data_IF_359600571910
#
_entry.id   IF_359600571910
#
_cell.length_a   1.000
_cell.length_b   1.000
_cell.length_c   1.000
_cell.angle_alpha   90.00
_cell.angle_beta   90.00
_cell.angle_gamma   90.00
#
_symmetry.space_group_name_H-M   'P 1'
#
loop_
_entity.id
_entity.type
_entity.pdbx_description
1 polymer ?
#
# COMPACT_ATOMS: atom_id res chain seq x y z
N UNK A 1 -6.14 -44.49 -0.10
CA UNK A 1 -5.82 -43.49 0.72
C UNK A 1 -6.19 -43.69 1.89
N UNK A 2 -5.51 -42.99 2.75
CA UNK A 2 -5.98 -43.27 4.27
C UNK A 2 -5.87 -41.63 4.91
N UNK A 3 -7.05 -41.20 5.39
CA UNK A 3 -7.06 -40.01 5.81
C UNK A 3 -7.15 -40.13 7.18
N UNK A 4 -6.66 -39.01 7.71
CA UNK A 4 -6.83 -39.27 9.57
C UNK A 4 -8.38 -37.86 9.35
N UNK A 5 -9.38 -38.07 10.30
CA UNK A 5 -10.66 -37.60 10.10
C UNK A 5 -11.36 -37.45 11.39
N UNK A 6 -11.83 -36.67 12.12
CA UNK A 6 -12.30 -36.54 13.09
C UNK A 6 -12.66 -34.75 13.36
N UNK A 7 -13.69 -34.72 14.52
CA UNK A 7 -14.73 -33.51 14.87
C UNK A 7 -13.91 -33.14 16.57
N UNK A 8 -14.07 -32.09 16.91
CA UNK A 8 -13.73 -31.40 17.79
C UNK A 8 -15.01 -30.54 18.21
N UNK A 9 -15.11 -30.80 19.68
CA UNK A 9 -16.42 -30.01 20.19
C UNK A 9 -16.21 -28.98 20.93
N UNK A 10 -16.32 -27.99 21.02
CA UNK A 10 -15.73 -26.32 21.95
C UNK A 10 -16.99 -25.55 22.22
N UNK A 11 -17.58 -25.29 23.08
CA UNK A 11 -18.28 -24.13 23.62
C UNK A 11 -17.83 -22.94 24.63
N UNK A 12 -17.64 -21.79 23.15
CA UNK A 12 -17.93 -20.33 23.51
C UNK A 12 -18.26 -19.60 24.20
N UNK A 13 -18.13 -19.17 25.45
CA UNK A 13 -19.22 -17.84 25.71
C UNK A 13 -19.15 -16.38 25.64
N UNK A 14 -18.87 -16.64 23.97
CA UNK A 14 -18.81 -15.73 23.08
C UNK A 14 -20.08 -15.94 21.82
N UNK A 15 -20.83 -14.58 21.53
CA UNK A 15 -21.49 -14.84 20.33
C UNK A 15 -20.63 -15.18 18.95
N UNK A 16 -21.72 -15.95 18.00
CA UNK A 16 -21.16 -16.24 16.55
C UNK A 16 -19.88 -15.62 16.10
N UNK A 17 -20.47 -14.30 15.76
CA UNK A 17 -19.91 -13.35 14.96
C UNK A 17 -18.11 -13.08 15.53
N UNK A 18 -18.20 -13.59 17.29
CA UNK A 18 -16.42 -12.90 16.99
C UNK A 18 -15.73 -14.14 17.05
N UNK A 19 -16.38 -15.52 16.34
CA UNK A 19 -15.67 -16.59 16.18
C UNK A 19 -15.46 -16.74 14.75
N UNK A 20 -14.91 -15.64 13.57
CA UNK A 20 -14.68 -15.07 12.30
C UNK A 20 -12.98 -16.00 12.05
N UNK A 21 -12.56 -15.69 13.09
CA UNK A 21 -10.76 -16.22 13.29
C UNK A 21 -10.29 -17.44 14.28
N UNK A 22 -11.49 -18.28 14.20
CA UNK A 22 -11.48 -19.81 14.53
C UNK A 22 -10.52 -20.97 13.57
N UNK A 23 -11.00 -20.23 12.43
CA UNK A 23 -10.30 -21.39 11.25
C UNK A 23 -8.80 -21.43 11.35
N UNK A 24 -8.72 -19.82 11.49
CA UNK A 24 -7.01 -19.36 10.94
C UNK A 24 -6.14 -20.06 12.58
N UNK A 25 -7.26 -19.88 13.72
CA UNK A 25 -6.33 -20.14 14.82
C UNK A 25 -6.12 -21.90 15.28
N UNK A 26 -7.34 -22.34 14.71
CA UNK A 26 -7.12 -24.13 14.24
C UNK A 26 -6.33 -24.87 13.39
N UNK A 27 -5.80 -23.92 12.54
CA UNK A 27 -5.10 -23.91 11.42
C UNK A 27 -3.61 -23.82 11.89
N UNK A 28 -3.01 -23.15 12.87
CA UNK A 28 -1.92 -22.90 14.08
C UNK A 28 -1.92 -23.96 15.09
N UNK A 29 -2.64 -25.00 15.80
CA UNK A 29 -2.88 -25.79 16.39
C UNK A 29 -2.20 -27.10 15.82
N UNK A 30 -3.08 -26.79 14.43
CA UNK A 30 -2.44 -28.26 13.34
C UNK A 30 -1.46 -28.28 13.02
N UNK A 31 -0.79 -27.37 12.26
CA UNK A 31 0.29 -26.79 12.12
C UNK A 31 1.78 -26.77 13.34
N UNK A 32 1.56 -26.47 14.64
CA UNK A 32 2.25 -26.76 15.50
C UNK A 32 2.64 -28.18 15.79
N UNK A 33 1.29 -29.21 15.83
CA UNK A 33 0.97 -30.54 15.79
C UNK A 33 1.91 -31.12 15.24
N UNK A 34 1.93 -30.92 13.88
CA UNK A 34 3.33 -31.18 12.57
C UNK A 34 4.00 -31.08 12.88
N UNK A 35 4.68 -30.08 13.06
CA UNK A 35 5.87 -29.25 13.50
C UNK A 35 6.46 -30.29 14.95
N UNK A 36 5.86 -30.48 15.84
CA UNK A 36 6.43 -31.18 16.95
C UNK A 36 6.94 -32.82 16.18
N UNK A 37 6.33 -32.86 15.25
CA UNK A 37 6.37 -34.24 14.60
C UNK A 37 7.53 -34.26 13.50
N UNK A 38 8.20 -32.99 13.19
CA UNK A 38 9.14 -32.68 12.31
C UNK A 38 8.51 -32.46 10.86
N UNK A 39 7.49 -32.41 10.95
CA UNK A 39 6.42 -31.79 9.42
C UNK A 39 6.88 -30.21 9.64
N UNK A 40 7.04 -29.74 8.85
CA UNK A 40 6.86 -28.24 8.27
C UNK A 40 5.62 -27.63 7.61
N UNK A 41 4.60 -27.14 7.67
CA UNK A 41 3.73 -27.41 6.64
C UNK A 41 3.04 -25.91 6.66
N UNK A 42 2.86 -25.30 5.68
CA UNK A 42 1.87 -23.71 5.68
C UNK A 42 0.76 -23.26 5.75
N UNK A 43 -0.03 -22.29 6.20
CA UNK A 43 -1.38 -22.28 6.23
C UNK A 43 -1.81 -21.51 4.93
N UNK A 44 -2.94 -21.98 3.90
CA UNK A 44 -3.51 -21.17 2.95
C UNK A 44 -5.04 -20.88 4.23
N UNK A 45 -4.82 -19.52 4.17
CA UNK A 45 -6.17 -18.62 4.18
C UNK A 45 -7.85 -19.18 3.44
N UNK A 46 -8.79 -19.25 4.23
CA UNK A 46 -8.85 -19.53 5.73
C UNK A 46 -8.70 -20.17 5.94
N UNK A 47 -8.63 -21.55 5.51
CA UNK A 47 -8.79 -23.16 6.39
C UNK A 47 -7.99 -24.01 5.94
N UNK A 48 -6.78 -23.88 4.97
CA UNK A 48 -6.49 -24.68 4.25
C UNK A 48 -4.88 -25.17 4.94
N UNK A 49 -4.64 -26.54 5.62
CA UNK A 49 -3.01 -27.11 5.76
C UNK A 49 -2.61 -27.12 4.17
N UNK A 50 -1.53 -26.65 4.15
CA UNK A 50 -0.47 -26.84 2.67
C UNK A 50 1.10 -27.38 2.77
N UNK A 51 1.56 -28.20 1.89
CA UNK A 51 2.76 -28.21 1.93
C UNK A 51 3.69 -27.98 0.22
N UNK A 52 3.52 -26.79 0.53
CA UNK A 52 4.10 -25.68 -0.75
C UNK A 52 2.70 -25.77 -1.52
N UNK A 53 2.77 -25.92 -2.75
CA UNK A 53 1.35 -25.77 -3.56
C UNK A 53 0.12 -26.67 -3.32
N UNK A 54 0.79 -27.83 -2.48
CA UNK A 54 -0.31 -29.15 -2.56
C UNK A 54 -1.00 -28.73 -1.16
N UNK A 55 -2.05 -29.26 -1.58
CA UNK A 55 -3.06 -28.96 0.17
C UNK A 55 -2.69 -31.15 0.78
N UNK A 56 -2.48 -30.75 2.37
CA UNK A 56 -2.37 -31.90 2.65
C UNK A 56 -3.57 -32.09 3.46
N UNK A 57 -4.06 -31.00 4.08
CA UNK A 57 -5.76 -30.70 4.68
C UNK A 57 -6.30 -30.12 4.34
N UNK A 58 -7.92 -29.67 5.25
CA UNK A 58 -8.24 -29.13 5.74
C UNK A 58 -9.35 -29.04 6.93
N UNK A 59 -9.95 -27.53 7.30
CA UNK A 59 -10.75 -27.31 8.69
C UNK A 59 -12.11 -26.90 8.19
N UNK A 60 -12.98 -27.48 8.87
CA UNK A 60 -14.33 -26.79 8.31
C UNK A 60 -15.21 -26.80 9.89
N UNK A 61 -15.76 -25.68 10.00
CA UNK A 61 -16.01 -25.11 11.46
C UNK A 61 -17.37 -24.78 11.11
N UNK A 62 -18.68 -25.38 11.77
CA UNK A 62 -20.15 -25.74 12.09
C UNK A 62 -20.04 -24.69 13.18
N UNK A 63 -21.09 -24.05 13.71
CA UNK A 63 -21.32 -23.11 14.81
C UNK A 63 -23.15 -23.09 15.22
N UNK A 64 -23.26 -23.50 16.12
CA UNK A 64 -24.56 -23.45 16.54
C UNK A 64 -24.63 -22.65 18.06
N UNK A 65 -25.88 -21.86 17.66
CA UNK A 65 -26.10 -21.32 19.13
C UNK A 65 -26.90 -21.54 19.97
N UNK A 66 -26.95 -21.42 20.96
CA UNK A 66 -27.71 -21.88 22.38
C UNK A 66 -27.61 -21.12 23.71
N UNK A 67 -28.55 -20.12 23.99
CA UNK A 67 -28.81 -19.43 25.21
C UNK A 67 -27.78 -18.13 25.13
N UNK A 68 -27.30 -17.95 24.16
CA UNK A 68 -26.03 -16.98 24.32
C UNK A 68 -24.67 -17.04 24.42
N UNK A 69 -24.62 -18.33 24.52
CA UNK A 69 -23.24 -19.23 24.04
C UNK A 69 -23.47 -19.84 22.33
N UNK A 70 -21.98 -20.18 21.91
CA UNK A 70 -21.97 -20.37 20.49
C UNK A 70 -21.05 -22.18 20.79
N UNK A 71 -21.18 -22.92 20.62
CA UNK A 71 -21.35 -24.40 20.30
C UNK A 71 -20.18 -24.09 18.94
N UNK A 72 -19.00 -24.52 18.98
CA UNK A 72 -18.56 -25.13 17.79
C UNK A 72 -18.52 -26.51 17.13
N UNK A 73 -18.60 -26.75 16.45
CA UNK A 73 -18.47 -28.49 15.45
C UNK A 73 -16.68 -28.09 14.65
N UNK A 74 -15.83 -28.50 14.90
CA UNK A 74 -14.24 -28.43 14.24
C UNK A 74 -14.38 -29.38 13.71
N UNK A 75 -14.15 -29.79 12.56
CA UNK A 75 -14.18 -30.76 11.79
C UNK A 75 -12.17 -30.85 10.48
N UNK A 76 -11.54 -31.61 11.17
CA UNK A 76 -10.28 -31.64 10.73
C UNK A 76 -9.99 -32.71 9.89
N UNK A 77 -9.61 -32.92 8.76
CA UNK A 77 -9.28 -33.78 6.98
C UNK A 77 -7.53 -33.70 7.51
N UNK A 78 -7.11 -34.40 7.62
CA UNK A 78 -5.55 -34.74 6.92
C UNK A 78 -5.06 -35.97 6.22
N UNK A 79 -4.73 -35.30 4.86
CA UNK A 79 -4.23 -36.31 3.96
C UNK A 79 -3.03 -37.30 4.60
N UNK A 80 -3.46 -38.71 5.10
CA UNK A 80 -2.29 -39.36 5.62
C UNK A 80 -1.31 -40.56 4.43
N UNK A 81 -2.27 -40.81 3.89
CA UNK A 81 -1.47 -41.88 2.88
C UNK A 81 -2.45 -41.33 1.59
N UNK A 82 -2.21 -41.16 0.37
CA UNK A 82 -2.80 -40.63 -1.13
C UNK A 82 -1.88 -42.10 -1.55
N UNK A 83 -3.33 -42.09 -2.32
CA UNK A 83 -3.04 -43.02 -4.08
C UNK A 83 -1.85 -42.26 -4.82
N UNK A 84 -1.19 -42.86 -5.66
CA UNK A 84 0.21 -42.00 -6.62
C UNK A 84 -0.94 -40.99 -7.82
N UNK A 85 -2.19 -41.49 -8.07
CA UNK A 85 -2.99 -40.99 -9.00
C UNK A 85 -3.73 -39.39 -8.44
N UNK A 86 -3.35 -39.18 -7.73
CA UNK A 86 -3.87 -37.80 -6.66
C UNK A 86 -3.11 -37.02 -7.44
N UNK A 87 -3.33 -35.69 -7.80
CA UNK A 87 -2.60 -34.61 -8.08
C UNK A 87 -3.05 -33.28 -6.94
N UNK A 88 -2.34 -32.63 -7.13
CA UNK A 88 -2.18 -31.45 -6.01
C UNK A 88 -2.33 -31.47 -4.85
N UNK A 89 -2.19 -32.59 -4.45
CA UNK A 89 -2.17 -32.84 -2.48
C UNK A 89 -1.04 -33.64 -2.30
N UNK A 90 -0.97 -32.81 -1.13
CA UNK A 90 -0.23 -33.80 0.01
C UNK A 90 -0.56 -35.04 0.97
N UNK A 91 0.61 -35.66 1.82
CA UNK A 91 0.27 -36.42 2.40
C UNK A 91 1.36 -36.58 3.50
N UNK A 92 0.91 -37.10 4.64
CA UNK A 92 2.22 -36.95 6.51
C UNK A 92 2.72 -38.09 5.74
N UNK A 93 2.84 -39.17 5.09
CA UNK A 93 3.47 -40.11 4.89
C UNK A 93 4.41 -39.60 3.28
N UNK A 94 4.27 -38.90 2.64
CA UNK A 94 5.03 -38.56 1.31
C UNK A 94 6.17 -37.26 2.03
N UNK A 95 5.20 -36.56 3.11
CA UNK A 95 6.22 -35.21 3.54
C UNK A 95 7.20 -35.83 4.87
N UNK A 96 6.94 -36.99 5.17
CA UNK A 96 8.26 -37.44 6.13
C UNK A 96 8.80 -38.22 5.05
N UNK A 97 8.76 -39.09 3.98
CA UNK A 97 9.33 -39.81 3.21
C UNK A 97 10.87 -38.72 2.86
N UNK A 98 9.88 -37.48 2.26
CA UNK A 98 11.01 -36.34 1.94
C UNK A 98 12.34 -35.98 3.24
N UNK A 99 11.36 -35.50 3.89
CA UNK A 99 11.95 -34.89 5.61
C UNK A 99 13.25 -35.69 5.76
N UNK A 100 12.89 -36.97 5.32
CA UNK A 100 14.33 -38.23 5.85
C UNK A 100 15.11 -38.38 4.71
N UNK A 101 14.66 -38.39 3.12
CA UNK A 101 15.76 -38.12 2.14
C UNK A 101 16.63 -37.20 2.31
N UNK A 102 16.40 -35.74 2.86
CA UNK A 102 16.75 -34.41 2.74
C UNK A 102 17.80 -34.55 4.12
N UNK A 103 17.53 -35.27 5.14
CA UNK A 103 18.73 -35.62 6.16
C UNK A 103 19.41 -36.46 6.38
N UNK A 104 19.71 -37.39 4.91
CA UNK A 104 20.40 -39.05 4.97
C UNK A 104 20.37 -39.81 5.57
N UNK A 105 18.99 -39.63 6.31
CA UNK A 105 18.68 -40.96 7.13
C UNK A 105 17.97 -42.73 6.71
N UNK A 106 18.00 -43.52 6.36
CA UNK A 106 17.68 -44.93 6.12
C UNK A 106 16.55 -45.38 5.98
N UNK A 107 15.74 -44.99 7.32
CA UNK A 107 14.89 -45.90 8.01
C UNK A 107 14.28 -45.35 9.03
N UNK A 108 13.30 -44.30 8.99
CA UNK A 108 11.96 -44.06 10.34
C UNK A 108 10.78 -44.70 9.61
N UNK A 109 9.97 -45.05 10.24
CA UNK A 109 8.47 -45.51 9.90
C UNK A 109 7.71 -43.98 10.48
N UNK A 110 6.93 -44.00 9.44
CA UNK A 110 5.95 -42.96 9.93
C UNK A 110 5.53 -42.60 10.77
N UNK A 111 4.89 -41.78 11.21
CA UNK A 111 4.45 -41.43 12.66
C UNK A 111 3.16 -42.41 12.68
N UNK A 112 2.26 -42.70 13.73
CA UNK A 112 0.90 -43.68 13.70
C UNK A 112 0.06 -42.42 13.84
N UNK A 113 -0.91 -42.55 12.94
CA UNK A 113 -2.10 -41.60 13.06
C UNK A 113 -2.42 -41.51 14.26
N UNK A 114 -2.20 -42.51 15.50
CA UNK A 114 -3.25 -42.37 16.76
C UNK A 114 -2.18 -41.22 17.52
N UNK A 115 -0.56 -41.29 17.62
CA UNK A 115 0.36 -40.35 17.86
C UNK A 115 0.07 -39.26 17.28
N UNK A 116 -0.31 -39.05 15.90
CA UNK A 116 -0.57 -37.40 15.57
C UNK A 116 -2.11 -37.02 16.01
N UNK A 117 -2.64 -37.74 16.05
CA UNK A 117 -3.82 -37.39 16.77
C UNK A 117 -3.91 -36.76 17.98
N UNK A 118 -3.07 -37.41 18.91
CA UNK A 118 -2.91 -37.09 20.11
C UNK A 118 -2.30 -36.42 20.55
N UNK A 119 -1.45 -35.52 19.69
CA UNK A 119 -0.37 -34.01 19.35
C UNK A 119 -1.70 -32.88 18.99
N UNK A 120 -2.41 -33.26 17.83
CA UNK A 120 -3.63 -32.31 17.71
C UNK A 120 -4.59 -32.36 18.53
N UNK A 121 -5.03 -33.18 19.71
CA UNK A 121 -6.10 -32.97 20.44
C UNK A 121 -5.25 -32.09 21.33
N UNK A 122 -3.82 -32.45 21.99
CA UNK A 122 -2.95 -31.62 22.87
C UNK A 122 -3.21 -30.03 22.72
N UNK A 123 -2.80 -29.49 20.85
CA UNK A 123 -2.23 -28.58 20.64
C UNK A 123 -3.74 -27.59 20.23
N UNK A 124 -5.04 -28.34 20.13
CA UNK A 124 -5.76 -27.51 20.09
C UNK A 124 -7.00 -27.83 21.58
N UNK A 125 -6.46 -28.33 22.45
CA UNK A 125 -7.26 -27.91 23.70
C UNK A 125 -6.14 -26.62 24.14
N UNK A 126 -5.01 -26.44 23.88
CA UNK A 126 -4.17 -25.02 24.57
C UNK A 126 -4.43 -24.11 23.68
N UNK A 127 -4.67 -24.12 21.88
CA UNK A 127 -5.09 -22.79 21.64
C UNK A 127 -6.43 -22.67 21.44
N UNK A 128 -7.37 -23.58 21.66
CA UNK A 128 -8.55 -22.91 21.77
C UNK A 128 -8.66 -22.56 23.31
N UNK A 129 -8.41 -23.04 24.64
CA UNK A 129 -8.59 -22.01 25.76
C UNK A 129 -8.01 -20.66 25.63
N UNK A 130 -6.76 -20.27 24.71
CA UNK A 130 -6.04 -19.06 24.90
C UNK A 130 -7.48 -18.70 23.97
N UNK A 131 -8.14 -18.93 23.03
CA UNK A 131 -8.88 -18.12 21.98
C UNK A 131 -9.88 -17.96 22.73
N UNK A 132 -10.31 -18.61 23.60
CA UNK A 132 -11.49 -18.60 24.09
C UNK A 132 -11.32 -17.30 25.02
N UNK A 133 -10.08 -16.97 25.55
CA UNK A 133 -9.67 -15.81 26.66
C UNK A 133 -9.42 -14.70 25.80
N UNK A 134 -8.92 -14.40 24.59
CA UNK A 134 -7.95 -13.53 24.63
C UNK A 134 -8.02 -13.25 22.94
N UNK A 135 -9.04 -14.16 21.97
CA UNK A 135 -8.99 -13.82 20.72
C UNK A 135 -8.13 -14.58 19.95
N UNK A 136 -7.97 -13.77 18.76
CA UNK A 136 -7.13 -14.27 17.87
C UNK A 136 -5.65 -13.42 17.86
N UNK A 137 -5.78 -12.45 18.31
CA UNK A 137 -4.99 -11.30 18.38
C UNK A 137 -3.20 -12.03 19.09
N UNK A 138 -3.31 -12.96 20.18
CA UNK A 138 -1.86 -13.50 20.15
C UNK A 138 -1.30 -14.47 19.44
N UNK A 139 -2.02 -14.75 18.30
CA UNK A 139 -1.95 -15.30 17.13
C UNK A 139 -1.15 -15.06 15.50
N UNK A 140 -1.65 -13.80 15.89
CA UNK A 140 -1.16 -13.30 14.32
C UNK A 140 -0.07 -13.08 13.97
N UNK A 141 1.08 -12.71 15.20
CA UNK A 141 2.34 -13.07 14.20
C UNK A 141 2.81 -14.45 13.56
N UNK A 142 2.74 -15.22 14.52
CA UNK A 142 2.51 -16.76 14.27
C UNK A 142 2.00 -16.91 12.76
N UNK A 143 0.47 -16.66 12.46
CA UNK A 143 -0.10 -17.18 11.46
C UNK A 143 0.52 -16.18 10.30
N UNK A 144 0.79 -14.85 10.49
CA UNK A 144 1.36 -13.99 9.46
C UNK A 144 2.48 -14.83 8.43
N UNK A 145 3.23 -15.48 9.58
CA UNK A 145 4.55 -15.93 9.33
C UNK A 145 4.22 -17.16 8.85
N UNK A 146 2.87 -18.45 9.19
CA UNK A 146 3.06 -19.35 8.29
C UNK A 146 2.05 -19.32 7.49
N UNK A 147 1.50 -17.93 7.28
CA UNK A 147 0.75 -17.94 5.40
C UNK A 147 1.26 -17.78 4.94
N UNK A 148 0.82 -19.09 3.53
CA UNK A 148 1.87 -19.28 2.68
C UNK A 148 2.00 -17.97 1.31
N UNK A 149 0.66 -17.39 1.40
CA UNK A 149 0.30 -16.20 0.85
C UNK A 149 0.62 -14.77 1.12
N UNK A 150 1.39 -14.63 2.24
CA UNK A 150 1.14 -13.79 2.93
C UNK A 150 2.72 -13.09 1.91
N UNK A 151 2.43 -11.58 1.22
CA UNK A 151 2.96 -10.95 0.64
C UNK A 151 3.12 -11.52 -0.53
N UNK A 152 2.23 -12.35 -1.18
CA UNK A 152 1.98 -12.55 -2.42
C UNK A 152 0.78 -11.97 -3.44
N UNK A 153 1.17 -11.90 -4.47
CA UNK A 153 0.20 -12.44 -5.79
C UNK A 153 -0.78 -13.22 -5.96
N UNK A 154 -2.08 -12.98 -5.54
CA UNK A 154 -2.85 -14.11 -5.36
C UNK A 154 -4.24 -13.51 -6.04
N UNK A 155 -5.03 -14.42 -6.69
CA UNK A 155 -6.32 -14.20 -7.57
C UNK A 155 -7.58 -14.97 -6.31
N UNK A 156 -8.45 -14.10 -6.27
CA UNK A 156 -9.94 -13.34 -5.18
C UNK A 156 -10.88 -14.50 -6.21
N UNK A 157 -11.31 -15.87 -5.89
CA UNK A 157 -12.09 -16.48 -6.68
C UNK A 157 -13.63 -16.53 -5.68
N UNK A 158 -14.96 -16.20 -6.55
CA UNK A 158 -16.02 -17.02 -5.64
C UNK A 158 -16.45 -17.93 -6.92
N UNK A 159 -16.97 -18.61 -6.95
CA UNK A 159 -17.88 -20.19 -7.65
C UNK A 159 -16.62 -20.30 -8.82
N UNK A 160 -15.44 -20.38 -8.53
CA UNK A 160 -14.39 -20.81 -9.59
C UNK A 160 -14.35 -19.86 -10.36
N UNK A 161 -14.67 -18.43 -10.36
CA UNK A 161 -14.67 -17.22 -11.31
C UNK A 161 -13.70 -16.00 -10.36
N UNK A 162 -12.44 -15.33 -10.96
CA UNK A 162 -11.87 -14.70 -10.65
C UNK A 162 -12.47 -13.40 -10.64
N UNK A 163 -12.87 -13.15 -9.16
CA UNK A 163 -13.56 -12.04 -8.65
C UNK A 163 -12.90 -10.50 -8.68
N UNK A 164 -11.62 -10.89 -7.82
CA UNK A 164 -10.55 -9.80 -8.34
C UNK A 164 -9.61 -10.37 -8.21
N UNK A 165 -8.09 -9.66 -7.81
CA UNK A 165 -6.87 -10.11 -7.65
C UNK A 165 -5.31 -8.94 -7.12
N UNK A 166 -4.85 -9.31 -6.51
CA UNK A 166 -4.13 -8.67 -5.15
C UNK A 166 -3.11 -9.03 -4.59
N UNK A 167 -2.16 -8.38 -3.67
CA UNK A 167 -1.51 -8.58 -3.20
C UNK A 167 -2.12 -9.24 -1.56
N UNK A 168 -1.25 -10.73 -0.77
CA UNK A 168 -1.95 -10.42 0.59
C UNK A 168 -0.64 -9.14 0.99
N UNK A 169 -1.68 -8.83 1.88
CA UNK A 169 -1.20 -7.98 2.90
C UNK A 169 -1.05 -8.53 4.18
N UNK A 170 -2.14 -8.99 5.11
CA UNK A 170 -2.53 -9.54 5.98
C UNK A 170 -3.67 -10.16 6.40
N UNK A 171 -3.48 -10.77 7.74
CA UNK A 171 -4.75 -11.39 8.77
C UNK A 171 -5.18 -10.50 9.62
N UNK A 172 -6.37 -9.63 9.92
CA UNK A 172 -6.68 -9.15 11.38
C UNK A 172 -6.92 -10.10 12.24
N UNK A 173 -7.08 -9.65 13.53
CA UNK A 173 -7.43 -10.35 14.97
C UNK A 173 -8.97 -10.42 14.31
N UNK A 174 -9.84 -10.49 13.58
CA UNK A 174 -11.36 -10.83 13.33
C UNK A 174 -10.90 -11.97 12.31
N UNK A 175 -10.06 -12.52 11.48
CA UNK A 175 -9.44 -13.48 10.53
C UNK A 175 -10.02 -12.80 9.16
N UNK A 176 -9.99 -11.58 8.47
CA UNK A 176 -10.14 -11.43 7.97
C UNK A 176 -8.79 -11.31 7.13
N UNK A 177 -8.69 -11.23 5.38
CA UNK A 177 -7.82 -10.85 4.67
C UNK A 177 -7.82 -9.71 4.46
N UNK A 178 -6.48 -9.37 4.14
CA UNK A 178 -6.23 -7.99 4.00
C UNK A 178 -5.67 -8.32 2.60
N UNK A 179 -5.97 -7.50 1.11
CA UNK A 179 -5.58 -7.70 0.10
C UNK A 179 -5.24 -5.79 -0.30
N UNK A 180 -4.19 -5.92 -1.23
CA UNK A 180 -3.45 -4.95 -1.78
C UNK A 180 -3.93 -5.31 -3.45
N UNK A 181 -5.10 -4.16 -3.62
CA UNK A 181 -5.88 -4.53 -4.88
C UNK A 181 -5.55 -3.25 -5.69
N UNK A 182 -5.55 -3.08 -6.90
CA UNK A 182 -5.48 -1.96 -7.93
C UNK A 182 -6.01 -1.29 -7.60
N UNK A 183 -7.55 -1.23 -6.54
CA UNK A 183 -8.47 0.08 -6.29
C UNK A 183 -7.89 0.24 -4.74
N UNK A 184 -6.76 -0.08 -4.50
CA UNK A 184 -6.59 -0.02 -3.14
C UNK A 184 -6.98 -1.11 -1.74
N UNK A 185 -6.48 -1.15 -1.01
CA UNK A 185 -6.60 -2.02 0.11
C UNK A 185 -8.06 -2.10 0.10
N UNK A 186 -8.42 -4.10 0.03
CA UNK A 186 -9.92 -4.31 0.55
C UNK A 186 -9.68 -5.62 1.74
N UNK A 187 -10.67 -5.71 2.53
CA UNK A 187 -10.55 -6.43 3.66
C UNK A 187 -11.71 -7.55 2.95
N UNK A 188 -11.46 -8.61 2.92
CA UNK A 188 -12.01 -9.39 2.47
C UNK A 188 -12.09 -10.62 4.21
N UNK A 189 -13.81 -11.06 3.95
CA UNK A 189 -14.08 -12.36 4.79
C UNK A 189 -14.47 -13.25 4.30
N UNK A 190 -14.04 -14.32 5.17
CA UNK A 190 -14.33 -15.85 5.14
C UNK A 190 -15.52 -15.96 4.72
N UNK A 191 -15.61 -17.05 3.31
CA UNK A 191 -16.81 -17.19 3.02
C UNK A 191 -16.97 -18.16 1.69
N UNK A 192 -17.77 -17.89 0.87
CA UNK A 192 -17.54 -18.76 -0.35
C UNK A 192 -16.75 -18.55 -1.52
N UNK A 193 -15.25 -18.03 -1.25
CA UNK A 193 -14.21 -17.30 -1.23
C UNK A 193 -12.96 -18.02 -1.13
N UNK A 194 -12.09 -18.61 -2.62
CA UNK A 194 -10.74 -19.19 -2.38
C UNK A 194 -9.74 -18.43 -2.75
N UNK A 195 -8.81 -18.52 -2.18
CA UNK A 195 -7.65 -18.13 -2.67
C UNK A 195 -6.47 -19.08 -4.01
N UNK A 196 -6.26 -18.49 -4.70
CA UNK A 196 -5.16 -19.19 -5.74
C UNK A 196 -4.30 -18.13 -6.16
N UNK A 197 -2.79 -18.92 -5.57
CA UNK A 197 -1.62 -18.11 -6.23
C UNK A 197 -2.30 -17.59 -8.08
N UNK A 198 -1.54 -16.58 -7.62
CA UNK A 198 -1.41 -16.04 -9.24
C UNK A 198 -0.13 -16.83 -10.18
N UNK A 199 -0.52 -17.66 -11.06
CA UNK A 199 0.59 -18.13 -11.43
C UNK A 199 0.43 -17.91 -13.58
N UNK A 200 0.07 -16.88 -13.52
CA UNK A 200 -0.13 -16.45 -14.78
C UNK A 200 1.25 -16.00 -15.11
N UNK A 201 2.22 -16.27 -16.41
CA UNK A 201 3.41 -16.40 -16.18
C UNK A 201 3.62 -14.93 -16.60
N UNK A 202 4.44 -14.07 -15.03
CA UNK A 202 4.12 -12.59 -15.45
C UNK A 202 5.96 -13.05 -14.92
N UNK A 203 6.15 -12.37 -16.16
CA UNK A 203 8.28 -12.12 -16.27
C UNK A 203 8.71 -12.30 -14.38
N UNK A 204 9.90 -13.24 -14.16
CA UNK A 204 10.27 -13.42 -13.17
C UNK A 204 9.83 -12.92 -12.24
N UNK A 205 9.50 -13.62 -11.09
CA UNK A 205 9.22 -13.18 -9.61
C UNK A 205 10.08 -12.59 -8.92
N UNK A 206 9.49 -10.81 -8.59
CA UNK A 206 9.66 -10.35 -7.79
C UNK A 206 10.92 -10.84 -6.75
N UNK A 207 11.95 -10.01 -6.80
CA UNK A 207 13.20 -10.52 -6.49
C UNK A 207 12.91 -9.56 -5.26
N UNK A 208 13.13 -10.37 -3.76
CA UNK A 208 12.83 -9.87 -2.25
C UNK A 208 12.92 -7.94 -2.71
N UNK A 209 12.12 -7.59 -1.58
CA UNK A 209 11.98 -6.26 -1.98
C UNK A 209 13.33 -5.32 -2.05
N UNK A 210 14.15 -4.68 -3.37
CA UNK A 210 14.99 -3.88 -3.07
C UNK A 210 14.37 -2.65 -1.90
N UNK A 211 15.17 -2.21 -1.43
CA UNK A 211 15.49 -1.48 -0.40
C UNK A 211 15.06 0.22 -1.44
N UNK A 212 13.84 0.97 -1.26
CA UNK A 212 13.98 1.86 -1.91
C UNK A 212 13.84 2.85 -1.30
N UNK A 213 14.71 4.35 -2.25
CA UNK A 213 15.11 5.44 -1.22
C UNK A 213 13.84 6.69 -2.28
N UNK A 214 13.03 7.32 -1.90
CA UNK A 214 12.24 8.10 -2.55
C UNK A 214 12.94 9.79 -2.34
N UNK A 215 13.45 10.63 -3.36
CA UNK A 215 13.53 11.81 -3.36
C UNK A 215 13.15 13.05 -4.05
N UNK A 216 12.10 14.00 -3.44
CA UNK A 216 11.67 14.95 -3.87
C UNK A 216 12.58 16.64 -3.62
N UNK A 217 13.16 16.26 -4.74
CA UNK A 217 14.42 17.73 -4.60
C UNK A 217 13.77 18.91 -5.08
N UNK A 218 12.90 19.80 -4.10
CA UNK A 218 11.81 21.00 -4.14
C UNK A 218 13.03 21.97 -4.29
N UNK A 219 12.69 23.62 -4.55
CA UNK A 219 13.44 24.17 -4.16
C UNK A 219 14.16 24.88 -3.06
N UNK A 220 13.25 24.67 -1.66
CA UNK A 220 13.25 25.01 -0.68
C UNK A 220 14.05 24.10 0.26
N UNK A 221 13.65 22.90 -0.01
CA UNK A 221 14.03 21.55 0.86
C UNK A 221 13.76 20.30 0.20
N UNK A 222 14.99 19.53 0.27
CA UNK A 222 14.59 17.79 0.23
C UNK A 222 13.41 17.13 0.83
N UNK A 223 12.54 16.49 0.73
CA UNK A 223 11.70 15.58 1.05
C UNK A 223 12.30 13.84 0.66
N UNK A 224 12.34 13.23 1.14
CA UNK A 224 12.61 11.85 1.18
C UNK A 224 11.47 10.62 2.09
N UNK A 225 11.18 9.34 1.70
CA UNK A 225 10.75 8.77 1.90
C UNK A 225 11.50 7.43 1.89
N UNK A 226 11.48 6.37 2.73
CA UNK A 226 11.87 4.61 2.54
C UNK A 226 10.86 4.19 2.29
N UNK A 227 10.97 3.46 1.49
CA UNK A 227 10.17 2.26 0.70
C UNK A 227 10.08 0.89 1.18
N UNK A 228 9.26 0.09 1.92
CA UNK A 228 9.19 -1.09 2.13
C UNK A 228 8.36 -1.87 2.09
N UNK A 229 7.88 -2.84 1.05
CA UNK A 229 6.97 -3.26 0.72
C UNK A 229 5.80 -2.69 -0.18
N UNK A 230 6.53 -2.04 -1.33
CA UNK A 230 5.83 -1.07 -1.19
C UNK A 230 4.93 -0.19 -1.21
N UNK A 231 5.40 0.36 0.33
CA UNK A 231 4.64 1.29 1.02
C UNK A 231 5.62 2.16 1.42
N UNK A 232 4.85 3.68 2.30
CA UNK A 232 5.82 4.27 2.89
C UNK A 232 5.41 5.06 4.26
N UNK A 233 5.86 4.94 5.21
CA UNK A 233 4.94 5.25 6.45
C UNK A 233 4.91 6.91 7.02
N UNK A 234 6.17 7.06 6.34
CA UNK A 234 6.93 8.61 6.35
C UNK A 234 7.30 9.27 5.70
N UNK A 235 7.40 10.09 5.17
CA UNK A 235 8.23 11.31 4.47
C UNK A 235 8.87 12.34 5.43
N UNK A 236 10.57 12.44 5.92
CA UNK A 236 11.15 12.71 6.01
C UNK A 236 11.19 14.19 5.14
N UNK A 237 12.26 15.52 5.85
CA UNK A 237 11.90 17.06 5.40
C UNK A 237 13.55 17.57 5.85
N UNK A 238 14.10 18.10 5.39
CA UNK A 238 15.61 18.90 5.72
C UNK A 238 15.71 20.15 4.35
N UNK A 239 16.44 21.07 5.18
CA UNK A 239 17.17 22.42 4.47
C UNK A 239 17.79 21.58 3.85
N UNK A 240 18.70 21.85 2.56
CA UNK A 240 19.47 21.71 1.94
C UNK A 240 20.88 21.73 2.45
N UNK A 241 21.06 22.85 3.69
CA UNK A 241 22.15 23.48 4.48
C UNK A 241 22.52 22.33 5.49
N UNK A 242 21.72 21.53 5.84
CA UNK A 242 21.95 20.46 7.08
C UNK A 242 20.48 18.86 6.24
N UNK A 243 21.71 18.41 5.64
CA UNK A 243 21.07 17.16 5.06
C UNK A 243 21.81 15.88 5.93
N UNK A 244 22.26 15.93 7.22
CA UNK A 244 22.56 15.02 8.61
C UNK A 244 21.96 13.89 8.28
N UNK A 245 20.46 14.49 8.71
CA UNK A 245 19.58 13.00 9.13
C UNK A 245 19.35 11.84 7.65
N UNK A 246 19.66 12.72 6.43
CA UNK A 246 19.23 11.69 5.32
C UNK A 246 20.35 10.69 5.48
N UNK A 247 21.91 11.30 5.64
CA UNK A 247 22.86 10.46 5.84
C UNK A 247 23.24 9.74 6.87
N UNK A 248 22.43 10.25 7.98
CA UNK A 248 22.13 8.66 9.09
C UNK A 248 21.44 7.84 8.55
N UNK A 249 20.18 8.37 8.38
CA UNK A 249 19.33 7.40 7.82
C UNK A 249 19.77 6.52 6.41
N UNK A 250 20.64 6.51 5.68
CA UNK A 250 21.03 5.87 4.74
C UNK A 250 21.98 4.92 5.04
N UNK A 251 22.87 5.28 6.11
CA UNK A 251 23.88 4.65 6.93
C UNK A 251 23.40 3.64 7.61
N UNK A 252 21.56 3.84 8.16
CA UNK A 252 21.34 2.88 9.03
C UNK A 252 20.80 1.94 7.91
N UNK A 253 20.28 2.39 7.11
CA UNK A 253 18.89 1.55 6.52
C UNK A 253 19.77 1.16 5.24
N UNK A 254 20.23 1.63 4.35
CA UNK A 254 20.59 1.40 2.74
C UNK A 254 21.08 -0.15 3.11
N UNK A 255 21.49 -0.92 1.96
CA UNK A 255 22.70 -2.39 1.21
C UNK A 255 22.45 -2.24 -0.08
N UNK A 256 23.57 -3.04 -0.35
CA UNK A 256 24.48 -3.01 -1.81
C UNK A 256 23.01 -3.34 -2.99
N UNK A 257 21.92 -3.34 -2.63
CA UNK A 257 20.69 -3.84 -3.06
C UNK A 257 19.60 -1.96 -3.12
N UNK A 258 20.04 -1.33 -2.14
CA UNK A 258 19.38 0.15 -2.24
C UNK A 258 19.54 0.68 -3.51
N UNK A 259 18.30 1.18 -3.82
CA UNK A 259 17.91 1.34 -4.98
C UNK A 259 17.33 3.20 -4.63
N UNK A 260 17.74 3.80 -5.33
CA UNK A 260 17.26 5.79 -4.95
C UNK A 260 17.32 5.96 -6.42
N UNK A 261 15.47 6.77 -6.31
CA UNK A 261 14.93 7.15 -7.63
C UNK A 261 14.11 8.29 -6.83
N UNK A 262 14.72 9.71 -7.71
CA UNK A 262 14.01 11.16 -7.29
C UNK A 262 13.79 11.71 -8.46
N UNK A 263 13.14 13.06 -8.03
CA UNK A 263 12.73 14.35 -9.15
C UNK A 263 13.37 15.52 -8.00
N UNK A 264 13.38 16.13 -9.34
CA UNK A 264 14.44 17.67 -8.50
C UNK A 264 13.94 18.45 -9.54
N UNK A 265 13.86 19.83 -9.32
CA UNK A 265 14.13 21.24 -9.22
C UNK A 265 14.84 22.22 -9.01
N UNK A 266 15.63 21.26 -7.70
CA UNK A 266 16.62 22.39 -6.99
C UNK A 266 17.61 22.98 -8.31
N UNK A 267 18.12 22.18 -8.95
CA UNK A 267 19.14 22.59 -9.67
C UNK A 267 20.74 21.73 -8.97
N UNK A 268 21.32 21.78 -10.13
CA UNK A 268 22.66 20.90 -10.16
C UNK A 268 23.13 20.28 -8.69
N UNK A 269 23.46 22.04 -8.16
CA UNK A 269 24.40 22.21 -7.65
C UNK A 269 23.96 21.61 -5.78
N UNK A 270 22.19 21.75 -5.56
CA UNK A 270 21.48 21.06 -5.13
C UNK A 270 21.39 19.81 -4.86
N UNK A 271 21.54 18.80 -5.77
CA UNK A 271 21.50 17.42 -6.39
C UNK A 271 22.82 17.04 -5.62
N UNK A 272 24.02 17.52 -6.06
CA UNK A 272 25.46 17.62 -5.96
C UNK A 272 25.54 17.05 -3.95
N UNK A 273 25.34 18.18 -3.23
CA UNK A 273 24.32 18.16 -1.91
C UNK A 273 23.71 16.95 -1.61
N UNK A 274 22.41 16.63 -2.36
CA UNK A 274 22.32 15.34 -1.70
C UNK A 274 23.11 14.12 -1.91
N UNK A 275 23.30 14.09 -3.30
CA UNK A 275 24.80 12.72 -3.48
C UNK A 275 25.89 12.94 -2.53
N UNK A 276 26.24 13.72 -2.18
CA UNK A 276 27.56 13.89 -1.27
C UNK A 276 27.14 12.84 -0.20
N UNK A 277 25.64 12.66 0.26
CA UNK A 277 25.13 12.02 1.86
C UNK A 277 24.54 10.25 1.88
N UNK A 278 25.12 9.99 -0.15
CA UNK A 278 24.89 8.70 -0.43
C UNK A 278 25.67 8.32 -0.70
N UNK A 279 25.80 6.87 -0.89
CA UNK A 279 27.21 6.16 -1.10
C UNK A 279 26.43 5.26 -2.23
N UNK A 280 25.62 5.50 -3.16
CA UNK A 280 24.49 4.86 -4.33
C UNK A 280 24.55 5.93 -5.07
N UNK A 281 24.69 5.70 -6.42
CA UNK A 281 23.97 6.95 -7.56
C UNK A 281 22.39 7.22 -7.00
N UNK A 282 22.07 8.28 -7.90
CA UNK A 282 20.62 8.58 -7.68
C UNK A 282 19.87 8.63 -9.11
N UNK A 283 18.98 8.24 -9.26
CA UNK A 283 18.22 8.37 -10.48
C UNK A 283 17.41 9.66 -10.46
N UNK A 284 17.58 10.48 -10.75
CA UNK A 284 16.89 11.26 -10.94
C UNK A 284 15.61 11.19 -12.36
N UNK A 285 15.09 11.63 -12.30
CA UNK A 285 13.85 11.69 -13.32
C UNK A 285 13.33 12.52 -13.41
N UNK A 286 13.14 12.71 -15.08
CA UNK A 286 12.95 14.17 -15.33
C UNK A 286 11.54 14.07 -16.23
N UNK A 287 10.34 15.09 -16.51
CA UNK A 287 9.38 14.88 -17.01
C UNK A 287 9.34 14.24 -18.23
N UNK A 288 8.30 13.71 -18.73
CA UNK A 288 8.64 12.62 -19.58
C UNK A 288 7.03 13.20 -20.48
N UNK A 289 7.84 12.38 -22.11
CA UNK A 289 6.15 12.58 -22.37
C UNK A 289 5.26 11.28 -22.31
N UNK A 290 5.29 10.34 -21.53
CA UNK A 290 4.61 9.78 -21.43
C UNK A 290 4.75 8.98 -20.25
N UNK A 291 3.91 8.49 -19.27
CA UNK A 291 4.44 7.78 -18.36
C UNK A 291 2.82 7.03 -17.32
N UNK A 292 2.77 5.89 -16.79
CA UNK A 292 1.42 5.14 -16.54
C UNK A 292 0.45 5.66 -16.92
N UNK A 293 0.33 5.47 -18.15
CA UNK A 293 -0.75 5.79 -19.19
C UNK A 293 -1.16 7.50 -19.60
N UNK A 294 -0.45 8.60 -18.47
CA UNK A 294 -0.74 9.75 -18.45
C UNK A 294 0.42 9.99 -19.64
N UNK A 295 -0.23 11.06 -21.09
CA UNK A 295 0.33 11.62 -21.97
C UNK A 295 0.38 12.95 -21.43
N UNK A 296 1.63 12.92 -21.64
CA UNK A 296 1.95 14.90 -21.56
C UNK A 296 1.83 15.60 -22.60
N UNK A 297 1.15 16.92 -22.41
CA UNK A 297 1.22 18.35 -23.21
C UNK A 297 1.90 18.99 -23.78
N UNK A 298 3.02 18.77 -22.79
CA UNK A 298 3.94 19.94 -22.64
C UNK A 298 4.56 19.91 -24.05
N UNK A 299 4.74 21.41 -25.03
CA UNK A 299 5.27 21.02 -26.09
C UNK A 299 6.91 20.49 -26.48
N UNK A 300 7.81 20.73 -25.38
CA UNK A 300 9.17 20.27 -24.44
C UNK A 300 8.87 19.60 -23.24
N UNK A 301 8.90 18.77 -23.15
CA UNK A 301 9.03 18.25 -21.92
C UNK A 301 10.20 17.98 -20.64
N UNK A 302 11.23 18.58 -21.39
CA UNK A 302 12.36 18.82 -21.29
C UNK A 302 12.36 20.31 -20.22
N UNK A 303 11.44 21.66 -20.48
CA UNK A 303 11.26 22.59 -20.01
C UNK A 303 9.58 22.00 -18.59
N UNK A 304 8.95 20.98 -18.63
CA UNK A 304 8.32 20.98 -17.23
C UNK A 304 8.92 20.41 -16.60
N UNK A 305 8.60 21.13 -15.03
CA UNK A 305 9.14 20.59 -13.85
C UNK A 305 8.74 19.23 -13.30
N UNK A 306 9.81 18.48 -13.12
CA UNK A 306 9.41 17.47 -12.89
C UNK A 306 8.51 17.14 -11.32
N UNK A 307 8.73 18.28 -10.79
CA UNK A 307 7.44 18.14 -9.81
C UNK A 307 6.72 18.00 -9.62
N UNK A 308 5.85 19.06 -11.09
CA UNK A 308 4.23 18.95 -11.13
C UNK A 308 3.79 17.49 -12.16
N UNK A 309 4.78 17.40 -12.91
CA UNK A 309 4.67 15.79 -13.68
C UNK A 309 4.26 14.66 -12.80
N UNK A 310 5.10 14.43 -11.55
CA UNK A 310 4.67 13.71 -10.61
C UNK A 310 3.76 14.21 -9.82
N UNK A 311 3.78 15.06 -9.22
CA UNK A 311 2.53 15.21 -8.79
C UNK A 311 1.29 15.11 -9.67
N UNK A 312 1.25 14.89 -11.14
CA UNK A 312 0.11 14.92 -12.08
C UNK A 312 0.19 12.84 -11.73
N UNK A 313 1.01 12.44 -11.87
CA UNK A 313 1.17 10.64 -11.89
C UNK A 313 0.54 10.29 -10.58
N UNK A 314 0.89 10.68 -9.58
CA UNK A 314 0.80 10.85 -8.30
C UNK A 314 -0.84 10.78 -7.78
N UNK A 315 -1.16 12.03 -8.37
CA UNK A 315 -2.98 11.97 -8.45
C UNK A 315 -4.13 10.95 -8.47
N UNK A 316 -3.51 10.34 -9.62
CA UNK A 316 -4.27 9.00 -10.04
C UNK A 316 -4.61 7.97 -9.11
N UNK A 317 -3.66 8.19 -7.67
CA UNK A 317 -3.84 7.47 -6.84
C UNK A 317 -5.39 7.94 -6.00
N UNK A 318 -5.60 8.93 -6.42
CA UNK A 318 -6.67 9.67 -5.40
C UNK A 318 -7.78 10.19 -6.43
N UNK A 319 -7.83 9.82 -7.67
CA UNK A 319 -8.79 10.61 -8.28
C UNK A 319 -8.61 9.85 -9.64
N UNK A 320 -9.69 9.05 -10.33
CA UNK A 320 -10.03 8.77 -11.62
C UNK A 320 -10.63 9.81 -12.93
N UNK A 321 -11.44 10.94 -12.23
CA UNK A 321 -12.03 11.77 -12.49
C UNK A 321 -10.88 12.71 -13.28
N UNK A 322 -11.29 13.67 -14.26
CA UNK A 322 -10.68 14.91 -14.68
C UNK A 322 -10.59 15.79 -12.95
N UNK A 323 -9.14 16.22 -12.90
CA UNK A 323 -8.67 16.72 -12.07
C UNK A 323 -7.51 18.23 -12.28
N UNK A 324 -7.46 18.87 -11.26
CA UNK A 324 -6.99 20.24 -11.21
C UNK A 324 -5.96 19.67 -9.70
N UNK A 325 -4.77 19.62 -10.27
CA UNK A 325 -3.66 18.94 -8.87
C UNK A 325 -2.74 20.53 -8.83
N UNK A 326 -2.85 21.36 -7.37
CA UNK A 326 -2.29 22.19 -7.30
C UNK A 326 -1.14 21.73 -6.14
N UNK A 327 -0.22 22.65 -6.37
CA UNK A 327 1.05 22.55 -5.39
C UNK A 327 1.13 23.76 -4.63
N UNK A 328 1.05 23.69 -3.56
CA UNK A 328 1.41 25.19 -2.49
C UNK A 328 2.44 25.52 -1.90
N UNK A 329 3.72 25.28 -2.83
CA UNK A 329 5.12 25.33 -2.20
C UNK A 329 5.71 27.21 -2.11
N UNK A 330 6.86 26.91 -2.63
CA UNK A 330 7.42 28.13 -3.24
C UNK A 330 7.04 28.64 -4.23
N UNK A 331 6.96 28.06 -5.54
CA UNK A 331 5.56 28.87 -6.19
C UNK A 331 4.30 27.63 -6.12
N UNK A 332 2.97 28.49 -6.08
CA UNK A 332 2.00 27.70 -6.77
C UNK A 332 1.99 27.00 -7.87
N UNK A 333 1.33 26.28 -8.43
CA UNK A 333 1.56 25.81 -9.94
C UNK A 333 -0.77 24.87 -9.64
N UNK A 334 -0.70 25.38 -10.61
CA UNK A 334 -1.93 24.86 -10.98
C UNK A 334 -2.41 23.95 -12.24
N UNK A 335 -2.56 22.45 -12.51
CA UNK A 335 -2.41 22.05 -13.30
C UNK A 335 -3.51 20.99 -13.85
N UNK A 336 -3.94 20.72 -14.78
CA UNK A 336 -5.08 20.52 -15.38
C UNK A 336 -4.62 18.62 -15.81
N UNK A 337 -5.74 17.57 -15.66
CA UNK A 337 -5.30 16.35 -15.70
C UNK A 337 -6.75 15.90 -16.65
N UNK A 338 -6.83 15.12 -17.49
CA UNK A 338 -8.53 14.90 -17.84
C UNK A 338 -8.44 13.01 -17.35
N UNK A 339 -10.12 12.77 -17.76
CA UNK A 339 -9.96 11.58 -17.07
C UNK A 339 -9.39 10.47 -17.74
N UNK A 340 -9.56 10.29 -19.07
CA UNK A 340 -8.63 9.83 -19.82
C UNK A 340 -6.68 10.18 -20.12
N UNK A 341 -6.99 10.93 -19.32
CA UNK A 341 -5.43 10.84 -18.38
C UNK A 341 -4.32 11.52 -19.65
N UNK A 342 -4.91 12.72 -20.29
CA UNK A 342 -3.96 13.42 -20.63
C UNK A 342 -3.73 14.55 -19.89
N UNK A 343 -2.29 15.03 -19.08
CA UNK A 343 -1.56 16.28 -18.79
C UNK A 343 -1.94 17.37 -19.85
N UNK A 344 -3.20 18.40 -19.21
CA UNK A 344 -3.21 19.74 -20.34
C UNK A 344 -2.06 20.87 -20.36
N UNK A 345 -0.88 20.76 -19.51
CA UNK A 345 -0.34 21.76 -18.70
C UNK A 345 -1.19 22.43 -17.60
N UNK A 346 -0.53 23.89 -17.27
CA UNK A 346 -0.92 24.41 -16.12
C UNK A 346 -0.47 25.63 -16.03
N UNK A 347 -0.82 26.27 -14.98
CA UNK A 347 0.18 27.51 -14.49
C UNK A 347 0.83 27.86 -13.03
N UNK A 348 1.83 28.65 -13.42
CA UNK A 348 2.90 28.76 -12.39
C UNK A 348 2.80 30.06 -11.59
N UNK A 349 2.83 30.59 -10.47
CA UNK A 349 2.93 31.55 -9.74
C UNK A 349 3.47 31.77 -8.71
N UNK A 350 3.84 33.02 -7.89
CA UNK A 350 4.94 33.06 -6.85
C UNK A 350 4.24 32.19 -5.52
N UNK A 351 4.94 31.70 -4.80
CA UNK A 351 4.09 31.46 -3.47
C UNK A 351 3.94 32.39 -2.48
N UNK A 352 3.19 31.94 -1.49
CA UNK A 352 2.32 33.21 -0.28
C UNK A 352 3.71 34.15 0.39
N UNK A 353 5.26 33.37 0.42
CA UNK A 353 6.07 33.80 0.54
C UNK A 353 6.89 35.01 -0.06
N UNK A 354 6.72 34.84 -1.77
CA UNK A 354 7.69 35.37 -2.84
C UNK A 354 6.78 36.42 -3.38
N UNK A 355 5.26 36.21 -3.04
CA UNK A 355 4.61 37.27 -3.11
C UNK A 355 4.80 38.33 -2.49
N UNK A 356 4.61 37.92 -0.69
CA UNK A 356 5.10 39.01 0.02
C UNK A 356 6.81 39.93 -0.28
N UNK A 357 7.83 38.97 -0.34
CA UNK A 357 8.64 39.33 -0.55
C UNK A 357 8.72 40.09 -1.36
N UNK A 358 8.20 40.43 -2.59
CA UNK A 358 8.18 40.60 -3.98
C UNK A 358 7.40 42.14 -3.51
N UNK A 359 6.49 42.38 -2.72
CA UNK A 359 5.56 43.50 -2.41
C UNK A 359 6.36 44.10 -1.37
N UNK A 360 7.69 43.65 -0.41
CA UNK A 360 8.71 44.15 0.31
C UNK A 360 9.47 45.09 -0.30
N UNK A 361 10.55 44.13 -0.92
CA UNK A 361 11.53 44.52 -1.59
C UNK A 361 11.27 45.72 -2.77
N UNK A 362 9.98 45.80 -3.64
CA UNK A 362 9.90 46.62 -4.72
C UNK A 362 8.84 47.91 -4.41
N UNK A 363 7.97 47.94 -3.24
CA UNK A 363 7.13 48.84 -2.97
C UNK A 363 7.64 49.84 -1.38
N UNK A 364 7.64 50.86 -0.83
CA UNK A 364 8.02 51.78 0.05
C UNK A 364 7.30 51.26 1.34
N UNK A 365 6.01 51.17 1.13
CA UNK A 365 4.98 50.76 2.67
C UNK A 365 4.40 49.25 2.82
N UNK A 366 4.97 48.44 2.06
CA UNK A 366 4.21 47.56 1.93
C UNK A 366 5.34 45.91 2.63
N UNK A 367 6.25 45.97 3.61
CA UNK A 367 7.05 45.41 4.52
C UNK A 367 5.89 45.76 5.43
N UNK A 368 4.99 44.67 5.45
CA UNK A 368 4.13 44.57 7.01
C UNK A 368 4.13 43.12 7.13
N UNK A 369 4.18 42.56 8.38
CA UNK A 369 3.58 41.37 9.21
C UNK A 369 2.39 40.93 8.16
N UNK A 370 2.47 39.67 8.51
CA UNK A 370 1.30 38.95 7.96
C UNK A 370 -0.04 39.27 8.63
N UNK A 371 -1.19 39.64 7.91
CA UNK A 371 -2.58 39.67 8.24
C UNK A 371 -3.12 38.34 8.02
N UNK A 372 -4.49 38.76 8.46
CA UNK A 372 -5.46 37.75 8.09
C UNK A 372 -6.77 37.80 7.02
N UNK A 373 -7.00 37.10 6.59
CA UNK A 373 -7.85 36.73 4.90
C UNK A 373 -9.21 37.43 6.02
N UNK A 374 -9.51 38.43 4.82
CA UNK A 374 -11.42 39.07 4.80
C UNK A 374 -11.98 39.27 3.71
N UNK A 375 -12.89 39.44 3.35
CA UNK A 375 -13.80 39.55 2.35
C UNK A 375 -13.44 40.78 2.01
N UNK A 376 -13.23 41.41 2.87
CA UNK A 376 -13.37 43.31 2.80
C UNK A 376 -12.48 43.84 3.64
N UNK A 377 -11.09 43.64 3.52
CA UNK A 377 -9.84 44.19 4.29
C UNK A 377 -9.67 45.59 4.32
N UNK A 378 -9.82 45.83 5.82
CA UNK A 378 -9.64 47.70 5.68
C UNK A 378 -8.24 47.76 6.55
N UNK A 379 -7.29 47.29 6.54
CA UNK A 379 -6.23 46.87 7.24
C UNK A 379 -4.95 46.71 5.88
N UNK A 380 -3.96 47.34 5.77
CA UNK A 380 -2.94 46.90 4.97
C UNK A 380 -2.44 45.79 5.14
N UNK A 381 -1.97 45.23 5.92
CA UNK A 381 -1.45 43.55 6.43
C UNK A 381 -2.75 42.59 5.57
N UNK A 382 -3.78 42.45 6.18
CA UNK A 382 -5.26 42.19 5.78
C UNK A 382 -5.31 41.94 4.36
N UNK A 383 -4.95 43.32 3.55
CA UNK A 383 -5.07 43.93 2.01
C UNK A 383 -4.67 42.90 1.59
N UNK A 384 -2.70 42.48 1.55
CA UNK A 384 -1.84 42.34 1.25
C UNK A 384 -2.37 40.91 1.61
N UNK A 385 -2.63 40.27 3.04
CA UNK A 385 -2.40 38.57 2.60
C UNK A 385 -4.01 38.56 2.14
N UNK A 386 -4.96 38.92 1.85
CA UNK A 386 -6.56 38.68 1.21
C UNK A 386 -6.01 38.76 0.31
N UNK A 387 -5.15 39.43 -1.06
CA UNK A 387 -4.97 39.80 -2.11
C UNK A 387 -4.47 38.81 -2.48
N UNK A 388 -3.15 37.90 -1.97
CA UNK A 388 -2.66 36.80 -2.33
C UNK A 388 -3.23 35.52 -1.88
N UNK A 389 -4.17 35.55 -1.36
CA UNK A 389 -4.96 34.36 -1.05
C UNK A 389 -5.79 34.22 -2.14
N UNK A 390 -6.81 35.33 -2.75
CA UNK A 390 -7.76 35.62 -3.51
C UNK A 390 -6.72 35.25 -4.76
N UNK A 391 -5.54 35.74 -5.49
CA UNK A 391 -4.84 35.53 -6.61
C UNK A 391 -5.14 33.79 -6.37
N UNK A 392 -4.42 32.99 -5.59
CA UNK A 392 -4.46 31.86 -5.41
C UNK A 392 -5.71 30.71 -5.63
N UNK A 393 -6.72 31.25 -4.84
CA UNK A 393 -7.77 30.69 -5.33
C UNK A 393 -8.94 30.92 -6.22
N UNK A 394 -8.66 31.89 -7.11
CA UNK A 394 -8.75 32.24 -8.12
C UNK A 394 -8.14 31.85 -9.38
N UNK A 395 -6.92 31.30 -9.33
CA UNK A 395 -6.47 30.39 -10.39
C UNK A 395 -6.55 28.83 -10.21
N UNK A 396 -7.66 28.57 -9.12
CA UNK A 396 -7.96 27.07 -8.61
C UNK A 396 -9.11 27.13 -9.11
N UNK A 397 -10.08 27.87 -8.93
CA UNK A 397 -11.42 28.10 -9.65
C UNK A 397 -10.79 28.22 -11.21
N UNK A 398 -10.49 29.20 -11.73
CA UNK A 398 -10.00 29.44 -13.24
C UNK A 398 -9.76 28.00 -13.63
N UNK A 399 -9.14 27.79 -13.17
CA UNK A 399 -8.32 26.58 -13.51
C UNK A 399 -9.70 25.25 -13.74
N UNK A 400 -9.90 24.76 -12.69
CA UNK A 400 -11.14 23.74 -12.73
C UNK A 400 -12.35 24.36 -13.82
N UNK A 401 -12.89 25.57 -13.95
CA UNK A 401 -13.79 25.99 -14.92
C UNK A 401 -13.33 25.77 -16.15
N UNK A 402 -12.57 25.83 -16.22
CA UNK A 402 -11.32 25.62 -17.69
C UNK A 402 -11.72 24.06 -17.95
N UNK A 403 -11.10 23.20 -17.30
CA UNK A 403 -11.29 21.73 -17.02
C UNK A 403 -12.46 21.47 -17.39
N UNK A 404 -13.52 21.86 -16.50
CA UNK A 404 -14.95 21.61 -16.26
C UNK A 404 -15.67 21.75 -18.00
N UNK A 405 -15.35 22.71 -18.57
CA UNK A 405 -15.74 22.99 -19.85
C UNK A 405 -14.92 22.11 -20.99
N UNK A 406 -13.57 21.33 -20.55
CA UNK A 406 -13.49 20.51 -21.74
C UNK A 406 -13.75 18.88 -21.26
N UNK A 407 -14.10 18.57 -20.10
CA UNK A 407 -14.78 17.93 -19.21
C UNK A 407 -16.00 17.48 -20.34
N UNK A 408 -17.41 18.37 -20.01
CA UNK A 408 -18.44 18.55 -20.27
C UNK A 408 -19.20 18.66 -18.79
N UNK A 409 -20.34 18.93 -19.37
CA UNK A 409 -21.91 19.55 -18.14
C UNK A 409 -21.87 17.83 -17.50
N UNK A 410 -22.12 17.75 -16.12
CA UNK A 410 -22.30 16.75 -15.02
C UNK A 410 -20.71 15.84 -15.04
N UNK A 411 -19.97 15.94 -15.82
CA UNK A 411 -18.94 15.22 -15.10
C UNK A 411 -17.92 15.58 -13.95
N UNK A 412 -17.23 14.88 -13.03
CA UNK A 412 -16.65 15.42 -11.91
C UNK A 412 -15.26 15.91 -12.37
N UNK A 413 -15.38 16.81 -11.67
CA UNK A 413 -13.95 17.72 -11.72
C UNK A 413 -13.17 17.78 -10.24
N UNK A 414 -12.20 17.14 -9.80
CA UNK A 414 -11.76 16.82 -8.40
C UNK A 414 -10.46 18.17 -8.12
N UNK A 415 -10.52 18.04 -7.25
CA UNK A 415 -9.52 19.57 -6.69
C UNK A 415 -8.75 18.79 -5.70
N UNK A 416 -7.08 18.06 -6.43
CA UNK A 416 -6.39 17.51 -5.39
C UNK A 416 -5.30 18.63 -5.46
N UNK A 417 -5.28 18.75 -4.12
CA UNK A 417 -3.83 20.05 -3.39
C UNK A 417 -3.08 19.87 -2.35
N UNK A 418 -1.83 19.56 -2.97
CA UNK A 418 -0.83 19.11 -1.76
C UNK A 418 0.18 20.66 -1.46
N UNK A 419 1.54 20.53 -0.67
CA UNK A 419 1.84 21.27 -0.20
C UNK A 419 1.71 22.15 1.25
N UNK A 420 2.83 22.78 2.30
CA UNK A 420 2.52 23.21 3.06
C UNK A 420 1.56 24.37 2.81
N UNK A 421 0.92 25.01 2.15
CA UNK A 421 -0.20 25.88 1.93
C UNK A 421 -1.21 25.49 1.80
N UNK A 422 -1.68 24.12 1.58
CA UNK A 422 -2.72 23.74 1.12
C UNK A 422 -3.88 23.43 1.45
N UNK A 423 -4.10 23.57 3.03
CA UNK A 423 -4.86 23.90 4.06
C UNK A 423 -5.50 25.46 4.11
N UNK A 424 -4.89 26.63 3.94
CA UNK A 424 -5.16 27.86 3.78
C UNK A 424 -5.57 27.60 3.07
N UNK A 425 -5.87 27.38 1.21
CA UNK A 425 -5.50 27.75 0.14
C UNK A 425 -7.16 26.51 0.32
N UNK A 426 -7.71 25.52 1.16
CA UNK A 426 -8.85 25.15 1.02
C UNK A 426 -9.68 25.73 2.04
N UNK A 427 -9.70 26.41 3.14
CA UNK A 427 -10.25 27.13 4.16
C UNK A 427 -10.68 28.55 3.22
N UNK A 428 -9.66 29.25 2.34
CA UNK A 428 -10.27 30.44 2.09
C UNK A 428 -11.22 30.15 0.20
N UNK A 429 -10.93 29.06 -0.42
CA UNK A 429 -11.56 28.60 -1.54
C UNK A 429 -13.29 28.69 -0.86
N UNK A 430 -14.29 29.90 -1.88
CA UNK A 430 -15.40 29.94 -1.78
C UNK A 430 -16.07 28.61 -0.92
N UNK A 431 -16.95 28.57 0.02
CA UNK A 431 -17.45 27.37 0.84
C UNK A 431 -18.62 26.36 -0.34
N UNK A 432 -19.21 27.42 -1.14
CA UNK A 432 -19.75 27.22 -2.11
C UNK A 432 -19.31 26.09 -3.09
N UNK A 433 -17.74 26.52 -3.57
CA UNK A 433 -17.16 25.56 -4.27
C UNK A 433 -16.90 24.57 -4.19
N UNK A 434 -16.23 24.56 -2.31
CA UNK A 434 -15.87 23.36 -1.65
C UNK A 434 -17.07 21.93 -1.56
N UNK A 435 -18.26 23.03 -1.08
CA UNK A 435 -19.38 22.05 -0.89
C UNK A 435 -19.85 21.36 -2.37
N UNK A 436 -19.46 21.87 -3.73
CA UNK A 436 -20.13 21.31 -4.82
C UNK A 436 -19.32 20.77 -5.74
N UNK A 437 -17.92 20.59 -5.36
CA UNK A 437 -16.51 19.47 -5.61
C UNK A 437 -15.96 18.87 -5.01
N UNK A 438 -15.75 17.89 -5.20
CA UNK A 438 -14.51 16.68 -4.38
C UNK A 438 -13.52 18.04 -4.04
N UNK A 439 -12.84 18.39 -2.88
CA UNK A 439 -11.83 18.90 -2.70
C UNK A 439 -10.97 18.05 -1.62
N UNK A 440 -9.72 17.75 -1.85
CA UNK A 440 -8.46 16.65 -1.30
C UNK A 440 -7.51 17.27 -1.00
N UNK A 441 -6.99 17.35 0.57
CA UNK A 441 -5.75 17.32 0.56
C UNK A 441 -4.89 15.95 0.73
N UNK A 442 -3.85 16.30 -0.10
CA UNK A 442 -2.82 15.03 -0.52
C UNK A 442 -1.12 15.32 0.04
N UNK A 443 -1.25 15.24 1.19
CA UNK A 443 0.20 15.34 1.35
C UNK A 443 1.31 14.60 0.60
N UNK A 444 2.75 15.01 0.20
CA UNK A 444 3.76 14.09 -0.68
C UNK A 444 3.55 13.85 -1.82
N UNK A 445 2.38 14.31 -2.70
CA UNK A 445 2.16 13.74 -4.13
C UNK A 445 2.98 13.49 -5.20
N UNK A 446 3.81 13.93 -5.16
CA UNK A 446 5.32 13.95 -5.56
C UNK A 446 5.66 12.09 -5.29
N UNK A 447 6.06 12.22 -4.12
CA UNK A 447 6.60 11.22 -3.62
C UNK A 447 5.68 9.78 -3.77
N UNK A 448 4.08 9.96 -4.26
CA UNK A 448 3.34 8.98 -4.37
C UNK A 448 3.47 8.61 -5.88
N UNK A 449 3.97 9.85 -7.16
CA UNK A 449 4.12 9.63 -8.04
C UNK A 449 5.71 8.93 -8.42
N UNK A 450 6.61 9.08 -7.95
CA UNK A 450 7.67 8.14 -7.95
C UNK A 450 6.96 6.94 -7.48
N UNK A 451 6.27 6.69 -6.87
CA UNK A 451 6.13 5.45 -5.94
C UNK A 451 5.62 4.43 -7.37
N UNK A 452 4.36 5.11 -7.74
CA UNK A 452 3.89 4.75 -8.66
C UNK A 452 4.53 4.51 -10.30
N UNK A 453 5.39 5.19 -10.74
CA UNK A 453 6.42 5.26 -11.60
C UNK A 453 7.56 3.95 -11.48
N UNK A 454 8.24 3.89 -9.80
CA UNK A 454 8.88 2.63 -9.66
C UNK A 454 7.90 1.38 -9.97
N UNK A 455 6.68 1.25 -9.34
CA UNK A 455 6.19 -0.05 -9.74
C UNK A 455 5.86 -0.42 -10.91
N UNK A 456 5.17 0.45 -12.03
CA UNK A 456 5.36 0.35 -13.07
C UNK A 456 6.77 -0.66 -13.87
N UNK A 457 7.66 0.43 -13.49
CA UNK A 457 8.96 -0.26 -14.04
C UNK A 457 9.64 -1.68 -13.40
N UNK A 458 8.98 -2.02 -12.85
CA UNK A 458 9.47 -3.85 -11.92
C UNK A 458 8.51 -4.47 -12.93
N UNK A 459 7.32 -4.05 -13.31
CA UNK A 459 6.16 -4.69 -14.15
C UNK A 459 6.26 -5.17 -15.39
N UNK A 460 7.41 -3.92 -15.89
CA UNK A 460 7.24 -3.82 -17.68
C UNK A 460 9.12 -3.13 -17.75
N UNK A 461 9.77 -3.86 -17.77
CA UNK A 461 11.34 -3.13 -17.74
C UNK A 461 11.63 -3.03 -19.10
N UNK A 462 10.63 -3.58 -20.14
CA UNK A 462 11.08 -3.93 -21.73
C UNK A 462 10.51 -2.44 -22.20
N UNK A 463 9.66 -1.85 -21.58
CA UNK A 463 9.05 -0.78 -22.25
C UNK A 463 8.60 0.99 -21.65
N UNK A 464 10.12 0.92 -21.14
CA UNK A 464 10.36 2.64 -20.90
C UNK A 464 11.40 2.86 -22.03
N UNK A 465 11.65 4.38 -22.50
CA UNK A 465 12.34 4.74 -23.41
C UNK A 465 13.70 5.03 -22.23
N UNK A 466 15.01 4.68 -22.74
CA UNK A 466 16.08 5.20 -22.29
C UNK A 466 16.41 6.60 -21.59
#
# INVERSE_FOLDING_TARGET
>A
GECLMFSFGWVFDKPQHELGSLAPAVALACRRALATSGLDIQIKWPNDLVAGRDKLGGILIETVRNEGKTAAVIGIGINFVLPKEVENAASVQALFHNAQLARGTASVHCIPASTLLDKLLGELNAVLTQYAQNGFAPFLEEYQTAHRDHGRPVLLLRDGQTVNEGTVLSVDAQGALHLMTAAGEQTVVSGEISLRPDDTPRAAAPRPPERLLLLDGGNSQLKWAWVENGVFNEVTRAPYRDLSKLGEEWAARSDDRTRIVGCAVCGDLKKALVEAHLTAPVRWLPSMPQALGIRNHYRNPAEHGSDRWFNALGSRRFSQNACVVVSCGTAVTTDALTEDNHYLGGTIMPGFHLMKEALAAKTANLDRPAGKVYPFPTTTPNAITSGMMDAVCGAVIMMHGRLQQKTGEGKPVDVIITGGGASKVVNALPKQFVLDNTVKIVDNLVIYGLLNWVAQEQEQPDKLPE
#
